data_IF_793240207412
#
_entry.id   IF_793240207412
#
_cell.length_a   1.000
_cell.length_b   1.000
_cell.length_c   1.000
_cell.angle_alpha   90.00
_cell.angle_beta   90.00
_cell.angle_gamma   90.00
#
_symmetry.space_group_name_H-M   'P 1'
#
loop_
_entity.id
_entity.type
_entity.pdbx_description
1 polymer ?
#
# COMPACT_ATOMS: atom_id res chain seq x y z
N UNK A 1 18.23 9.24 29.73
CA UNK A 1 17.84 8.21 28.67
C UNK A 1 16.77 7.40 29.09
N UNK A 2 15.74 7.48 29.14
CA UNK A 2 14.56 6.64 30.04
C UNK A 2 14.09 5.33 28.73
N UNK A 3 14.50 4.08 30.11
CA UNK A 3 14.44 2.73 29.51
C UNK A 3 12.90 3.04 28.99
N UNK A 4 12.93 1.84 27.89
CA UNK A 4 11.67 1.35 27.29
C UNK A 4 10.97 0.37 28.19
N UNK A 5 10.13 0.68 29.20
CA UNK A 5 9.22 -0.71 29.65
C UNK A 5 8.59 -1.57 28.80
N UNK A 6 9.66 -2.99 28.60
CA UNK A 6 9.27 -4.34 28.05
C UNK A 6 8.21 -4.75 28.88
N UNK A 7 6.85 -5.11 28.32
CA UNK A 7 6.19 -5.95 29.69
C UNK A 7 6.73 -7.36 29.51
N UNK A 8 6.75 -8.23 29.92
CA UNK A 8 7.14 -9.96 29.63
C UNK A 8 6.73 -10.53 28.93
N UNK A 9 7.40 -11.76 28.12
CA UNK A 9 6.28 -12.62 27.53
C UNK A 9 5.20 -13.06 27.26
N UNK A 10 4.51 -12.10 26.13
CA UNK A 10 3.51 -12.94 25.51
C UNK A 10 4.29 -14.35 24.60
N UNK A 11 3.56 -15.42 24.86
CA UNK A 11 4.35 -16.34 23.82
C UNK A 11 3.59 -16.33 22.36
N UNK A 12 4.37 -16.16 21.64
CA UNK A 12 4.44 -15.77 19.98
C UNK A 12 3.03 -16.66 20.09
N UNK A 13 1.91 -16.37 19.64
CA UNK A 13 1.03 -16.87 19.02
C UNK A 13 1.18 -18.27 17.77
N UNK A 14 0.59 -19.48 18.12
CA UNK A 14 0.80 -20.47 17.26
C UNK A 14 0.73 -20.25 15.67
N UNK A 15 0.00 -18.99 15.16
CA UNK A 15 0.12 -18.24 13.88
C UNK A 15 1.15 -17.41 13.64
N UNK A 16 1.84 -16.74 14.44
CA UNK A 16 2.99 -15.95 14.52
C UNK A 16 4.15 -16.96 14.18
N UNK A 17 4.14 -17.92 15.18
CA UNK A 17 5.44 -18.80 15.27
C UNK A 17 5.21 -19.54 13.15
N UNK A 18 4.23 -19.77 12.87
CA UNK A 18 3.53 -20.34 11.78
C UNK A 18 4.33 -19.14 10.64
N UNK A 19 3.80 -17.71 10.31
CA UNK A 19 4.06 -16.97 9.83
C UNK A 19 5.76 -16.84 9.73
N UNK A 20 6.54 -16.97 10.92
CA UNK A 20 7.96 -16.70 11.31
C UNK A 20 8.70 -17.62 10.05
N UNK A 21 8.22 -18.61 10.62
CA UNK A 21 8.74 -19.96 9.90
C UNK A 21 8.27 -20.24 7.93
N UNK A 22 7.44 -19.78 7.61
CA UNK A 22 7.06 -19.18 6.17
C UNK A 22 8.16 -18.35 5.68
N UNK A 23 8.08 -17.40 6.66
CA UNK A 23 9.20 -16.03 6.02
C UNK A 23 10.37 -16.75 6.08
N UNK A 24 10.86 -17.31 7.04
CA UNK A 24 12.07 -17.93 7.14
C UNK A 24 12.19 -18.81 5.96
N UNK A 25 11.36 -19.61 5.65
CA UNK A 25 11.70 -20.50 4.66
C UNK A 25 11.25 -19.96 3.70
N UNK A 26 10.48 -19.10 2.76
CA UNK A 26 10.97 -18.29 1.41
C UNK A 26 12.10 -17.06 1.64
N UNK A 27 12.73 -17.07 2.74
CA UNK A 27 14.29 -15.90 2.63
C UNK A 27 15.30 -17.10 2.37
N UNK A 28 15.31 -18.39 3.17
CA UNK A 28 16.43 -19.60 2.71
C UNK A 28 16.35 -19.82 1.38
N UNK A 29 14.81 -19.86 0.83
CA UNK A 29 15.12 -19.94 -0.63
C UNK A 29 15.67 -19.18 -1.35
N UNK A 30 15.56 -18.04 -1.35
CA UNK A 30 15.95 -16.82 -2.10
C UNK A 30 17.78 -17.07 -2.10
N UNK A 31 18.11 -17.79 -0.77
CA UNK A 31 19.71 -17.48 -0.31
C UNK A 31 20.21 -18.85 -1.28
N UNK A 32 19.62 -20.25 -1.50
CA UNK A 32 19.89 -20.90 -2.09
C UNK A 32 21.13 -20.51 -3.21
N UNK A 33 21.94 -21.42 -3.34
CA UNK A 33 23.37 -21.70 -4.34
C UNK A 33 22.56 -21.84 -5.67
N UNK A 34 21.16 -22.08 -6.08
CA UNK A 34 20.20 -22.55 -7.34
C UNK A 34 19.31 -23.59 -6.81
N UNK A 35 18.74 -24.46 -8.19
CA UNK A 35 17.69 -25.02 -8.16
C UNK A 35 16.54 -24.54 -8.56
N UNK A 36 15.48 -25.56 -7.98
CA UNK A 36 14.25 -25.10 -8.24
C UNK A 36 13.73 -24.28 -7.16
N UNK A 37 13.98 -24.07 -5.59
CA UNK A 37 14.08 -23.41 -4.33
C UNK A 37 14.64 -21.48 -5.16
N UNK A 38 14.93 -21.60 -5.71
CA UNK A 38 15.62 -20.55 -5.99
C UNK A 38 14.98 -19.48 -7.44
N UNK A 39 14.51 -20.84 -8.67
CA UNK A 39 13.22 -20.40 -9.02
C UNK A 39 12.38 -19.98 -8.60
N UNK A 40 11.83 -20.76 -7.83
CA UNK A 40 10.39 -20.43 -6.89
C UNK A 40 10.24 -18.97 -6.24
N UNK A 41 11.27 -18.96 -5.94
CA UNK A 41 11.43 -17.39 -4.98
C UNK A 41 11.69 -16.23 -5.95
N UNK A 42 12.43 -16.78 -7.13
CA UNK A 42 12.60 -15.37 -8.34
C UNK A 42 11.32 -15.17 -9.17
N UNK A 43 10.72 -16.19 -9.31
CA UNK A 43 9.89 -16.56 -9.65
C UNK A 43 8.09 -15.84 -9.20
N UNK A 44 8.54 -16.02 -7.75
CA UNK A 44 7.24 -15.44 -6.69
C UNK A 44 7.44 -13.85 -6.46
N UNK A 45 8.58 -13.77 -6.37
CA UNK A 45 9.31 -12.16 -6.70
C UNK A 45 8.44 -10.94 -7.84
N UNK A 46 8.78 -11.85 -8.82
CA UNK A 46 8.38 -11.08 -10.16
C UNK A 46 6.82 -10.95 -10.08
N UNK A 47 6.44 -12.48 -9.79
CA UNK A 47 4.71 -12.30 -9.79
C UNK A 47 4.20 -11.45 -8.73
N UNK A 48 4.73 -11.03 -7.24
CA UNK A 48 4.26 -10.21 -6.75
C UNK A 48 4.78 -8.73 -7.22
N UNK A 49 5.68 -8.20 -8.23
CA UNK A 49 6.15 -6.93 -9.04
C UNK A 49 4.73 -7.38 -9.87
N UNK A 50 4.08 -7.77 -10.46
CA UNK A 50 3.13 -7.72 -11.34
C UNK A 50 1.98 -7.16 -10.57
N UNK A 51 2.11 -6.82 -9.73
CA UNK A 51 0.80 -6.84 -8.34
C UNK A 51 0.58 -5.77 -8.54
N UNK A 52 -0.38 -4.84 -9.12
CA UNK A 52 -0.55 -3.46 -8.98
C UNK A 52 -0.34 -2.88 -7.33
N UNK A 53 0.95 -1.51 -7.10
CA UNK A 53 1.27 -1.07 -5.89
C UNK A 53 -0.15 -0.69 -4.78
N UNK A 54 -1.15 -0.28 -5.62
CA UNK A 54 -2.48 0.02 -4.55
C UNK A 54 -3.17 -1.43 -3.82
N UNK A 55 -3.07 -2.35 -4.39
CA UNK A 55 -3.77 -3.44 -4.37
C UNK A 55 -2.82 -3.77 -2.85
N UNK A 56 -1.02 -3.80 -3.04
CA UNK A 56 -0.50 -4.75 -1.95
C UNK A 56 -0.38 -3.99 -0.93
N UNK A 57 -0.36 -2.36 -1.20
CA UNK A 57 -0.78 -0.83 -0.36
C UNK A 57 -1.77 -1.49 1.12
N UNK A 58 -2.60 -1.39 0.32
CA UNK A 58 -4.07 -1.65 1.20
C UNK A 58 -3.93 -3.09 1.45
N UNK A 59 -3.52 -4.11 1.51
CA UNK A 59 -3.51 -5.24 1.82
C UNK A 59 -2.64 -5.45 3.19
N UNK A 60 -1.39 -4.26 2.92
CA UNK A 60 -0.48 -4.56 4.12
C UNK A 60 -1.24 -3.62 5.47
N UNK A 61 -1.80 -2.26 5.06
CA UNK A 61 -2.76 -1.73 6.39
C UNK A 61 -3.46 -3.26 7.14
N UNK A 62 -3.14 -2.59 8.58
CA UNK A 62 -3.53 -3.59 9.50
C UNK A 62 -4.56 -3.19 10.05
N UNK A 63 -5.77 -3.23 9.32
CA UNK A 63 -6.82 -3.11 10.07
C UNK A 63 -7.18 -2.80 11.54
N UNK A 64 -6.80 -4.32 12.58
CA UNK A 64 -7.02 -4.68 13.73
C UNK A 64 -5.93 -4.05 14.49
N UNK A 65 -5.06 -3.24 14.18
CA UNK A 65 -3.96 -2.06 14.86
C UNK A 65 -4.58 -0.63 14.82
N UNK A 66 -5.02 -0.78 13.54
CA UNK A 66 -5.71 0.87 13.46
C UNK A 66 -6.72 1.48 14.56
N UNK A 67 -7.39 2.35 14.75
CA UNK A 67 -8.89 2.54 15.80
C UNK A 67 -9.79 2.31 15.14
N UNK A 68 -10.25 1.36 16.40
CA UNK A 68 -11.36 1.00 15.82
C UNK A 68 -12.72 1.84 16.22
N UNK A 69 -13.79 1.79 15.24
CA UNK A 69 -14.34 2.56 13.94
C UNK A 69 -15.75 3.73 15.39
N UNK A 70 -15.49 2.08 16.53
CA UNK A 70 -16.20 2.17 17.91
C UNK A 70 -16.37 3.17 18.83
N UNK A 71 -14.52 3.68 18.62
CA UNK A 71 -14.50 4.71 19.75
C UNK A 71 -14.05 5.94 18.61
N UNK A 72 -14.26 5.88 17.91
CA UNK A 72 -14.14 7.39 16.62
C UNK A 72 -16.10 7.83 16.81
N UNK A 73 -16.99 6.90 16.71
CA UNK A 73 -18.23 7.46 16.77
C UNK A 73 -18.61 8.43 18.43
N UNK A 74 -18.46 9.81 18.52
CA UNK A 74 -19.60 10.61 19.15
C UNK A 74 -20.25 11.95 18.20
N UNK A 75 -20.22 12.18 17.11
CA UNK A 75 -21.02 13.17 15.98
C UNK A 75 -22.03 13.33 15.13
N UNK A 76 -22.32 11.89 14.76
CA UNK A 76 -24.09 11.88 14.05
C UNK A 76 -24.99 12.06 15.05
N UNK A 77 -25.66 13.18 15.15
CA UNK A 77 -26.95 13.81 15.38
C UNK A 77 -28.05 12.57 15.44
N UNK A 78 -28.59 11.70 15.96
CA UNK A 78 -29.68 11.49 16.44
C UNK A 78 -29.96 10.27 17.56
N UNK A 79 -29.88 10.82 18.92
CA UNK A 79 -29.83 10.22 20.15
C UNK A 79 -28.92 10.70 21.32
N UNK A 80 -29.82 12.06 22.08
CA UNK A 80 -29.66 12.35 23.01
C UNK A 80 -30.18 11.39 24.28
N UNK A 81 -28.91 11.41 25.37
CA UNK A 81 -29.45 11.24 26.92
C UNK A 81 -28.88 9.32 27.09
N UNK A 82 -27.86 9.82 28.23
CA UNK A 82 -27.62 8.79 29.10
C UNK A 82 -25.89 8.42 28.59
N UNK A 83 -25.08 8.97 28.34
CA UNK A 83 -23.73 8.86 29.79
C UNK A 83 -22.95 9.82 29.65
N UNK A 84 -22.84 11.11 30.89
CA UNK A 84 -22.03 12.26 30.84
C UNK A 84 -20.38 11.95 31.67
N UNK A 85 -20.59 10.71 32.53
CA UNK A 85 -19.04 10.06 33.24
C UNK A 85 -18.32 8.64 32.19
N UNK A 86 -17.89 8.83 31.27
CA UNK A 86 -16.71 7.43 30.95
C UNK A 86 -16.65 8.08 29.35
N UNK A 87 -15.57 8.54 28.75
CA UNK A 87 -14.57 8.90 29.10
C UNK A 87 -13.70 10.01 27.89
N UNK A 88 -12.58 10.20 28.27
CA UNK A 88 -12.21 10.91 26.96
C UNK A 88 -10.95 10.03 26.28
N UNK A 89 -12.12 9.60 25.25
CA UNK A 89 -11.68 8.75 24.13
C UNK A 89 -10.98 9.78 23.20
N UNK A 90 -9.85 8.93 23.37
CA UNK A 90 -8.54 10.12 21.76
C UNK A 90 -9.25 9.88 20.62
N UNK A 91 -9.44 11.25 20.18
CA UNK A 91 -9.51 11.50 18.66
C UNK A 91 -8.72 11.35 18.29
N UNK A 92 -8.51 10.48 17.60
CA UNK A 92 -7.21 9.35 16.46
C UNK A 92 -7.07 10.22 15.41
N UNK A 93 -6.47 11.10 15.44
CA UNK A 93 -6.30 11.92 13.86
C UNK A 93 -5.19 11.31 13.05
N UNK A 94 -5.08 10.95 12.02
CA UNK A 94 -4.32 10.55 11.14
C UNK A 94 -4.10 11.40 10.54
N UNK A 95 -2.75 11.66 9.99
CA UNK A 95 -2.38 13.12 8.57
C UNK A 95 -2.15 11.95 7.30
N UNK A 96 -2.87 12.74 6.77
CA UNK A 96 -2.38 12.13 5.25
C UNK A 96 -1.57 13.23 4.39
N UNK A 97 -0.13 12.75 4.49
CA UNK A 97 0.95 13.23 4.08
C UNK A 97 1.27 13.67 2.25
N UNK A 98 1.31 14.47 1.95
CA UNK A 98 1.28 15.51 0.50
C UNK A 98 2.52 16.43 0.43
N UNK A 99 2.85 16.50 -0.43
CA UNK A 99 3.75 17.42 -0.88
C UNK A 99 2.69 18.63 -1.64
N UNK A 100 2.71 20.20 -0.98
CA UNK A 100 1.61 21.04 -0.98
C UNK A 100 1.90 21.57 -2.52
N UNK A 101 3.35 21.41 -3.34
CA UNK A 101 3.61 22.40 -4.30
C UNK A 101 3.35 21.56 -5.82
N UNK A 102 2.94 20.19 -5.57
CA UNK A 102 2.76 19.39 -6.87
C UNK A 102 1.05 19.17 -6.98
N UNK A 103 0.32 18.92 -5.62
CA UNK A 103 -1.33 18.68 -5.33
C UNK A 103 -2.05 20.13 -4.72
N UNK A 104 -1.46 21.23 -5.59
CA UNK A 104 -2.17 22.34 -4.92
C UNK A 104 -3.85 22.37 -5.75
N UNK A 105 -4.03 21.80 -6.60
CA UNK A 105 -5.05 22.06 -7.34
C UNK A 105 -6.04 20.63 -7.38
N UNK A 106 -6.05 19.58 -6.31
CA UNK A 106 -6.08 18.17 -6.38
C UNK A 106 -6.78 18.42 -4.88
N UNK A 107 -8.07 17.76 -4.15
CA UNK A 107 -7.88 17.35 -2.76
C UNK A 107 -7.29 16.21 -2.67
N UNK A 108 -6.30 15.79 -1.86
CA UNK A 108 -5.95 14.36 -1.71
C UNK A 108 -6.42 13.55 -0.99
N UNK A 109 -7.64 14.29 0.06
CA UNK A 109 -8.53 13.16 0.60
C UNK A 109 -9.81 12.59 -0.10
N UNK A 110 -10.14 13.34 -1.39
CA UNK A 110 -10.81 13.66 -2.35
C UNK A 110 -10.54 12.25 -3.60
N UNK A 111 -9.16 12.14 -3.75
CA UNK A 111 -8.63 11.68 -4.58
C UNK A 111 -8.89 9.96 -4.00
N UNK A 112 -8.18 9.85 -2.79
CA UNK A 112 -8.02 8.67 -1.86
C UNK A 112 -8.96 8.36 -1.77
N UNK A 113 -10.52 9.09 -1.71
CA UNK A 113 -11.43 8.19 -1.27
C UNK A 113 -12.03 7.80 -3.00
N UNK A 114 -12.36 8.75 -3.75
CA UNK A 114 -12.62 8.01 -5.34
C UNK A 114 -11.26 6.57 -5.44
N UNK A 115 -10.39 6.39 -5.37
CA UNK A 115 -9.36 5.26 -5.69
C UNK A 115 -10.03 4.14 -4.78
N UNK A 116 -10.50 4.60 -3.73
CA UNK A 116 -10.90 3.36 -2.54
C UNK A 116 -12.06 2.40 -3.01
N UNK A 117 -13.45 3.87 -4.05
CA UNK A 117 -14.47 3.52 -3.68
C UNK A 117 -14.48 2.25 -5.14
N UNK A 118 -13.64 3.12 -6.12
CA UNK A 118 -13.71 2.51 -7.54
C UNK A 118 -12.83 1.30 -7.38
N UNK A 119 -11.77 1.06 -6.86
CA UNK A 119 -11.43 -0.49 -6.21
C UNK A 119 -11.70 -1.50 -5.55
N UNK A 120 -12.50 -1.06 -4.19
CA UNK A 120 -13.05 -2.04 -3.56
C UNK A 120 -14.18 -3.32 -4.58
N UNK A 121 -15.31 -2.82 -4.71
CA UNK A 121 -15.76 -4.27 -5.44
C UNK A 121 -15.20 -4.94 -6.45
N UNK A 122 -14.07 -4.36 -6.78
CA UNK A 122 -12.96 -5.25 -7.98
C UNK A 122 -11.99 -6.61 -6.82
N UNK A 123 -11.45 -5.53 -6.10
CA UNK A 123 -11.25 -6.48 -4.94
C UNK A 123 -12.17 -7.56 -4.37
N UNK A 124 -13.54 -7.94 -3.67
CA UNK A 124 -14.46 -8.30 -3.59
C UNK A 124 -14.35 -9.67 -4.70
N UNK A 125 -14.66 -9.02 -5.60
CA UNK A 125 -14.91 -10.03 -7.11
C UNK A 125 -13.82 -11.03 -6.81
N UNK A 126 -12.68 -10.36 -7.37
CA UNK A 126 -10.85 -11.46 -6.99
C UNK A 126 -11.20 -11.76 -6.57
N UNK A 127 -11.46 -11.62 -4.85
CA UNK A 127 -11.32 -12.85 -3.73
C UNK A 127 -12.52 -14.01 -4.06
N UNK A 128 -13.78 -13.40 -4.55
CA UNK A 128 -14.94 -14.92 -4.71
C UNK A 128 -14.04 -15.84 -5.45
N UNK A 129 -13.84 -15.11 -6.73
CA UNK A 129 -12.75 -15.77 -7.67
C UNK A 129 -11.94 -16.82 -7.67
N UNK A 130 -10.76 -16.14 -6.72
CA UNK A 130 -9.91 -17.13 -6.14
C UNK A 130 -10.12 -18.23 -5.15
N UNK A 131 -11.18 -18.16 -4.17
CA UNK A 131 -11.71 -18.80 -3.53
C UNK A 131 -12.46 -20.14 -3.94
N UNK A 132 -13.06 -19.37 -5.09
CA UNK A 132 -13.53 -21.01 -6.06
C UNK A 132 -12.35 -21.54 -7.31
N UNK A 133 -11.51 -21.22 -7.15
CA UNK A 133 -10.07 -21.64 -7.85
C UNK A 133 -9.45 -22.43 -6.81
N UNK A 134 -9.57 -22.21 -5.46
CA UNK A 134 -8.66 -23.10 -4.32
C UNK A 134 -9.08 -24.59 -4.49
N UNK A 135 -10.50 -25.20 -4.78
CA UNK A 135 -10.69 -26.81 -4.89
C UNK A 135 -9.99 -27.01 -6.00
N UNK A 136 -9.87 -26.65 -6.93
CA UNK A 136 -9.22 -27.08 -8.37
C UNK A 136 -7.45 -26.83 -7.83
N UNK A 137 -7.45 -26.67 -7.08
CA UNK A 137 -5.41 -26.50 -7.12
C UNK A 137 -5.53 -26.87 -5.91
N UNK A 138 -6.38 -27.82 -4.94
CA UNK A 138 -6.05 -28.53 -3.97
C UNK A 138 -5.59 -29.95 -4.76
N UNK A 139 -5.40 -30.54 -5.29
CA UNK A 139 -5.19 -32.50 -5.87
C UNK A 139 -3.95 -32.26 -5.98
N UNK A 140 -3.38 -30.90 -6.77
CA UNK A 140 -1.66 -30.88 -6.68
C UNK A 140 -0.65 -31.12 -5.19
N UNK A 141 -1.23 -31.34 -4.46
CA UNK A 141 -0.45 -32.02 -2.91
C UNK A 141 -0.34 -32.95 -3.26
N UNK A 142 -0.59 -34.05 -4.08
CA UNK A 142 -0.33 -35.13 -4.09
C UNK A 142 1.18 -35.58 -5.06
N UNK A 143 1.78 -34.15 -4.93
CA UNK A 143 2.77 -34.52 -5.77
C UNK A 143 4.26 -34.54 -4.86
N UNK A 144 4.97 -35.51 -4.51
CA UNK A 144 6.24 -35.34 -3.08
C UNK A 144 7.30 -34.96 -3.32
N UNK A 145 7.55 -33.80 -4.49
CA UNK A 145 8.61 -33.45 -4.63
C UNK A 145 8.60 -32.13 -4.43
N UNK A 146 7.49 -31.59 -4.79
CA UNK A 146 7.12 -29.82 -5.09
C UNK A 146 6.20 -29.04 -3.96
N UNK A 147 5.98 -28.69 -3.34
CA UNK A 147 4.84 -28.12 -2.13
C UNK A 147 4.23 -27.40 -3.35
N UNK A 148 2.58 -27.56 -2.69
CA UNK A 148 1.58 -27.31 -3.36
C UNK A 148 1.40 -25.50 -4.21
N UNK A 149 2.55 -25.06 -4.92
CA UNK A 149 2.78 -23.85 -4.51
C UNK A 149 1.48 -23.66 -6.00
N UNK A 150 1.16 -23.93 -6.55
CA UNK A 150 -0.86 -23.59 -6.91
C UNK A 150 -1.58 -23.03 -5.89
N UNK A 151 -2.30 -24.07 -4.94
CA UNK A 151 -2.61 -23.76 -3.79
C UNK A 151 -2.41 -22.77 -2.74
N UNK A 152 -1.04 -23.05 -2.47
CA UNK A 152 -0.88 -21.49 -1.96
C UNK A 152 -0.72 -20.10 -2.48
N UNK A 153 -0.64 -19.84 -3.43
CA UNK A 153 -0.52 -19.12 -4.29
C UNK A 153 -1.97 -18.43 -4.24
N UNK A 154 -3.07 -19.37 -4.75
CA UNK A 154 -4.62 -19.08 -4.48
C UNK A 154 -5.07 -18.84 -3.45
N UNK A 155 -4.67 -19.91 -2.45
CA UNK A 155 -5.19 -19.26 -1.04
C UNK A 155 -4.41 -17.83 -0.52
N UNK A 156 -3.24 -17.38 -0.89
CA UNK A 156 -2.39 -15.86 -0.74
C UNK A 156 -3.39 -15.01 -1.76
N UNK A 157 -3.66 -15.30 -2.70
CA UNK A 157 -4.14 -14.34 -3.55
C UNK A 157 -5.45 -14.47 -3.09
N UNK A 158 -6.80 -15.04 -2.52
CA UNK A 158 -7.63 -14.85 -2.10
C UNK A 158 -7.57 -14.04 -1.05
N UNK A 159 -6.81 -14.49 -0.32
CA UNK A 159 -6.52 -13.65 1.02
C UNK A 159 -5.76 -11.92 1.06
N UNK A 160 -4.92 -11.74 -0.20
CA UNK A 160 -4.38 -10.48 0.04
C UNK A 160 -5.79 -9.38 -1.27
N UNK A 161 -6.44 -9.97 -1.93
CA UNK A 161 -7.55 -9.02 -1.86
C UNK A 161 -9.25 -9.33 -1.18
N UNK A 162 -8.80 -10.08 -0.20
CA UNK A 162 -10.00 -10.22 1.03
C UNK A 162 -9.49 -8.88 1.95
N UNK A 163 -8.22 -9.00 2.38
CA UNK A 163 -7.19 -7.63 3.03
C UNK A 163 -7.56 -6.42 2.59
N UNK A 164 -7.05 -6.69 1.02
CA UNK A 164 -7.50 -5.03 0.52
C UNK A 164 -8.48 -4.51 0.29
N UNK A 165 -9.73 -5.34 0.29
CA UNK A 165 -11.23 -5.08 0.68
C UNK A 165 -11.64 -3.85 1.71
N UNK A 166 -10.87 -5.11 2.79
CA UNK A 166 -11.11 -4.85 3.95
C UNK A 166 -10.72 -3.45 4.65
N UNK A 167 -9.38 -3.27 3.84
CA UNK A 167 -8.66 -1.79 4.06
C UNK A 167 -9.43 -0.49 3.48
N UNK A 168 -9.68 -1.01 2.36
CA UNK A 168 -10.37 -0.29 1.34
C UNK A 168 -11.27 0.04 2.20
N UNK A 169 -12.69 -0.40 2.99
CA UNK A 169 -13.86 -0.22 3.52
C UNK A 169 -13.60 0.30 4.73
N UNK A 170 -12.71 0.21 5.70
CA UNK A 170 -11.94 0.63 6.80
C UNK A 170 -11.74 1.95 6.41
N UNK A 171 -10.86 2.66 5.11
CA UNK A 171 -10.06 3.74 5.15
C UNK A 171 -11.38 4.79 4.40
N UNK A 172 -12.56 3.91 4.08
CA UNK A 172 -13.64 4.76 3.51
C UNK A 172 -14.40 4.98 4.97
N UNK A 173 -14.68 4.34 5.75
CA UNK A 173 -15.39 4.43 6.80
C UNK A 173 -13.89 5.33 7.90
N UNK A 174 -12.97 5.18 7.99
CA UNK A 174 -12.43 6.63 8.59
C UNK A 174 -12.45 7.70 8.03
N UNK A 175 -12.25 8.01 6.58
CA UNK A 175 -12.37 8.85 6.05
C UNK A 175 -14.07 9.85 6.22
N UNK A 176 -15.20 9.12 6.32
CA UNK A 176 -16.50 9.84 6.69
C UNK A 176 -16.40 10.40 8.07
N UNK A 177 -15.60 9.57 8.98
CA UNK A 177 -15.63 9.69 10.41
C UNK A 177 -14.64 11.07 10.50
N UNK A 178 -14.17 11.61 9.87
CA UNK A 178 -13.25 12.73 9.35
C UNK A 178 -11.79 12.41 10.83
N UNK A 179 -11.65 11.26 10.47
CA UNK A 179 -10.22 11.01 11.13
C UNK A 179 -9.41 11.01 10.28
N UNK A 180 -8.93 10.97 9.26
CA UNK A 180 -8.05 11.42 7.90
C UNK A 180 -8.05 12.69 7.74
N UNK A 181 -6.94 13.25 7.89
CA UNK A 181 -6.88 14.82 7.60
C UNK A 181 -5.54 14.93 6.48
N UNK A 182 -5.83 15.99 5.86
CA UNK A 182 -5.10 16.15 4.86
C UNK A 182 -3.54 17.12 5.57
N UNK A 183 -2.63 16.76 5.63
CA UNK A 183 -1.32 17.17 6.26
C UNK A 183 -0.34 17.73 5.46
N UNK A 184 0.06 19.00 4.94
CA UNK A 184 1.04 19.68 4.28
C UNK A 184 2.28 19.09 4.53
N UNK A 185 3.26 18.11 4.35
CA UNK A 185 4.48 17.86 4.11
C UNK A 185 6.05 18.88 3.00
N UNK A 186 6.44 19.70 3.99
CA UNK A 186 7.59 20.65 3.16
C UNK A 186 8.77 19.64 2.95
N UNK A 187 8.98 18.47 3.65
CA UNK A 187 9.68 17.72 3.99
C UNK A 187 10.00 17.03 2.62
N UNK A 188 8.50 16.69 1.70
CA UNK A 188 8.50 15.78 0.87
C UNK A 188 8.25 16.88 -0.01
N UNK A 189 7.78 18.24 0.51
CA UNK A 189 8.23 19.01 -1.48
C UNK A 189 9.29 19.37 -1.57
N UNK A 190 10.17 19.40 -0.38
CA UNK A 190 11.97 19.83 -1.01
C UNK A 190 12.19 18.29 -1.90
N UNK A 191 11.75 17.21 -2.08
CA UNK A 191 12.38 15.81 -1.91
C UNK A 191 11.54 15.94 -3.39
N UNK A 192 10.12 16.40 -3.86
CA UNK A 192 10.19 15.88 -5.36
C UNK A 192 10.58 17.61 -6.27
N UNK A 193 10.47 18.47 -5.41
CA UNK A 193 10.87 20.15 -6.08
C UNK A 193 12.55 19.90 -6.47
N UNK A 194 13.94 19.03 -5.54
CA UNK A 194 15.01 18.50 -6.19
C UNK A 194 14.73 17.70 -7.11
N UNK A 195 13.46 16.51 -7.55
CA UNK A 195 13.56 15.69 -8.12
C UNK A 195 13.28 16.03 -9.18
N UNK A 196 12.10 17.38 -9.24
CA UNK A 196 12.39 18.33 -10.87
C UNK A 196 13.04 18.76 -11.38
N UNK A 197 14.01 18.90 -10.56
CA UNK A 197 15.32 20.47 -11.15
C UNK A 197 16.00 19.41 -11.14
N UNK A 198 16.12 17.80 -11.29
CA UNK A 198 17.02 16.99 -12.24
C UNK A 198 16.39 16.67 -13.92
N UNK A 199 15.21 16.89 -14.23
CA UNK A 199 14.66 16.60 -15.48
C UNK A 199 15.60 17.35 -16.28
N UNK A 200 16.10 17.07 -17.35
CA UNK A 200 16.57 17.96 -18.70
C UNK A 200 15.51 18.94 -18.89
N UNK A 201 15.78 19.97 -19.32
CA UNK A 201 14.64 21.52 -19.52
C UNK A 201 14.49 20.91 -20.89
N UNK A 202 12.90 21.13 -21.42
CA UNK A 202 12.56 21.07 -22.56
C UNK A 202 12.54 22.36 -22.99
N UNK A 203 13.40 22.90 -23.24
CA UNK A 203 13.85 24.24 -23.49
C UNK A 203 12.82 24.49 -25.41
N UNK A 204 11.39 24.51 -24.89
CA UNK A 204 10.45 25.00 -26.16
C UNK A 204 9.10 24.29 -25.83
N UNK A 205 8.75 25.03 -24.70
CA UNK A 205 7.26 25.50 -24.58
C UNK A 205 6.44 26.70 -24.33
N UNK A 206 6.48 27.17 -25.23
CA UNK A 206 5.68 28.75 -25.37
C UNK A 206 4.49 28.26 -24.56
N UNK A 207 4.12 29.33 -23.83
CA UNK A 207 2.52 29.71 -23.07
C UNK A 207 1.33 29.04 -23.67
N UNK A 208 0.69 28.45 -23.36
CA UNK A 208 -0.67 28.45 -22.98
C UNK A 208 -1.62 27.66 -21.97
N UNK A 209 -2.48 28.24 -21.20
CA UNK A 209 -3.21 28.06 -20.01
C UNK A 209 -3.95 26.69 -20.76
N UNK A 210 -3.68 25.39 -19.24
CA UNK A 210 -4.16 24.19 -19.56
C UNK A 210 -4.20 23.95 -18.26
N UNK A 211 -6.04 24.03 -17.93
CA UNK A 211 -6.89 23.28 -17.05
C UNK A 211 -6.53 21.81 -17.30
N UNK A 212 -6.35 21.24 -15.93
CA UNK A 212 -6.88 19.21 -16.40
C UNK A 212 -6.47 18.45 -17.13
N UNK A 213 -5.09 18.01 -16.88
CA UNK A 213 -4.40 16.64 -16.94
C UNK A 213 -3.66 16.89 -15.99
N UNK A 214 -3.24 15.11 -15.70
CA UNK A 214 -2.18 14.96 -14.28
C UNK A 214 -1.11 14.98 -15.17
N UNK A 215 -0.13 15.84 -15.48
CA UNK A 215 0.84 16.09 -16.20
C UNK A 215 1.98 14.83 -15.87
N UNK A 216 1.99 14.36 -17.29
CA UNK A 216 2.74 13.19 -17.79
C UNK A 216 4.45 13.00 -16.79
N UNK A 217 4.85 14.75 -17.08
CA UNK A 217 6.10 15.19 -16.50
C UNK A 217 6.36 14.58 -15.21
N UNK A 218 4.85 14.26 -14.30
CA UNK A 218 5.11 14.13 -12.86
C UNK A 218 5.29 12.82 -12.51
N UNK A 219 5.24 11.94 -13.63
CA UNK A 219 5.14 10.35 -13.48
C UNK A 219 6.95 10.01 -13.81
N UNK A 220 7.69 11.19 -14.14
CA UNK A 220 8.96 11.00 -14.62
C UNK A 220 9.01 11.57 -13.70
N UNK A 221 9.09 11.80 -12.88
CA UNK A 221 9.48 13.04 -11.73
C UNK A 221 10.72 12.27 -10.75
N UNK A 222 11.06 11.21 -10.56
CA UNK A 222 12.20 10.22 -10.01
C UNK A 222 12.72 9.58 -11.36
N UNK A 223 13.91 10.22 -11.82
CA UNK A 223 14.59 9.39 -13.09
C UNK A 223 15.21 8.18 -12.48
N UNK A 224 15.95 8.55 -10.85
CA UNK A 224 16.59 7.36 -10.01
C UNK A 224 15.95 7.15 -8.99
N UNK A 225 14.68 6.52 -8.52
CA UNK A 225 13.89 6.64 -7.36
C UNK A 225 14.66 5.97 -6.19
N UNK A 226 15.68 5.31 -6.03
CA UNK A 226 16.46 4.60 -5.27
C UNK A 226 17.15 5.29 -4.05
N UNK A 227 17.62 6.51 -4.82
CA UNK A 227 18.47 7.55 -3.55
C UNK A 227 17.03 8.24 -2.33
N UNK A 228 16.37 8.54 -3.35
CA UNK A 228 14.76 9.58 -3.00
C UNK A 228 13.97 8.87 -2.42
N UNK A 229 13.91 7.78 -2.71
CA UNK A 229 13.29 6.51 -1.52
C UNK A 229 14.10 6.71 -0.63
N UNK A 230 15.28 6.07 -0.33
CA UNK A 230 16.11 5.70 0.65
C UNK A 230 16.06 7.71 2.10
N UNK A 231 16.15 8.13 1.29
CA UNK A 231 15.74 9.64 2.42
C UNK A 231 14.37 9.92 2.49
N UNK A 232 13.57 9.23 1.81
CA UNK A 232 12.07 9.43 2.52
C UNK A 232 11.92 8.12 3.35
N UNK A 233 12.27 7.04 3.44
CA UNK A 233 12.06 6.31 4.43
C UNK A 233 13.18 6.69 5.79
N UNK A 234 14.47 7.60 5.30
CA UNK A 234 14.63 7.87 6.97
C UNK A 234 14.17 8.81 7.90
N UNK A 235 13.49 9.96 6.80
CA UNK A 235 13.06 10.73 7.04
C UNK A 235 11.53 10.26 7.86
N UNK A 236 10.93 9.78 7.42
CA UNK A 236 9.54 8.92 7.73
C UNK A 236 9.63 8.00 8.95
N UNK A 237 10.93 7.64 9.08
CA UNK A 237 11.10 6.50 9.81
C UNK A 237 10.24 4.70 9.34
N UNK A 238 10.41 4.75 8.22
CA UNK A 238 9.18 3.75 7.35
C UNK A 238 10.00 2.55 7.82
N UNK A 239 9.32 1.36 7.86
CA UNK A 239 9.72 -0.13 7.99
C UNK A 239 10.99 -0.17 6.74
N UNK A 240 11.26 -1.12 7.47
CA UNK A 240 12.15 -1.68 6.00
C UNK A 240 12.08 -2.12 4.85
N UNK A 241 10.82 -2.76 4.62
CA UNK A 241 9.62 -3.03 3.58
C UNK A 241 9.15 -2.13 2.31
N UNK A 242 9.10 -0.90 3.04
CA UNK A 242 9.03 0.04 2.38
C UNK A 242 9.30 0.46 0.97
N UNK A 243 10.10 0.74 1.25
CA UNK A 243 11.35 1.21 0.00
C UNK A 243 10.96 -0.04 -1.17
N UNK A 244 10.95 -1.47 -1.25
CA UNK A 244 10.13 -2.52 -2.17
C UNK A 244 9.04 -1.70 -2.52
N UNK A 245 7.99 -1.39 -2.13
CA UNK A 245 7.04 -0.97 -2.24
C UNK A 245 6.55 0.55 -2.52
N UNK A 246 7.57 1.39 -2.13
CA UNK A 246 7.91 2.20 -3.09
C UNK A 246 8.46 2.77 -4.17
N UNK A 247 9.86 1.46 -4.35
CA UNK A 247 10.47 1.50 -5.78
C UNK A 247 9.55 0.95 -6.66
N UNK A 248 8.52 -0.20 -6.16
CA UNK A 248 7.55 -0.66 -7.10
C UNK A 248 6.42 0.52 -7.74
N UNK A 249 5.89 1.41 -6.52
CA UNK A 249 5.00 2.15 -7.07
C UNK A 249 5.09 3.09 -8.14
N UNK A 250 6.93 3.84 -7.70
CA UNK A 250 7.33 4.28 -8.95
C UNK A 250 7.65 3.61 -10.20
N UNK A 251 8.01 2.46 -10.50
CA UNK A 251 8.04 1.63 -11.50
C UNK A 251 6.98 1.75 -12.30
N UNK A 252 5.79 1.30 -11.79
CA UNK A 252 4.28 0.93 -12.24
C UNK A 252 3.66 2.29 -12.85
N UNK A 253 3.96 3.25 -11.87
CA UNK A 253 3.87 5.15 -12.26
C UNK A 253 4.36 5.64 -13.88
N UNK A 254 5.79 5.11 -13.73
CA UNK A 254 6.24 5.46 -15.36
C UNK A 254 5.46 4.44 -16.17
N UNK A 255 5.46 2.99 -16.10
CA UNK A 255 4.66 2.29 -17.16
C UNK A 255 3.94 2.75 -17.29
N UNK A 256 2.99 3.53 -16.70
CA UNK A 256 1.55 3.56 -16.77
C UNK A 256 1.59 5.24 -17.91
N UNK A 257 2.60 6.05 -17.47
CA UNK A 257 2.86 7.21 -18.14
C UNK A 257 3.16 7.05 -19.53
N UNK A 258 4.23 6.41 -19.82
CA UNK A 258 4.39 5.83 -20.96
C UNK A 258 3.60 5.21 -22.08
N UNK A 259 2.47 4.32 -21.39
CA UNK A 259 1.72 3.41 -21.93
C UNK A 259 1.18 4.90 -22.88
N UNK A 260 0.24 5.95 -21.75
CA UNK A 260 -0.80 6.95 -21.98
C UNK A 260 -0.05 7.81 -22.92
N UNK A 261 1.33 8.14 -23.25
CA UNK A 261 2.07 8.99 -24.20
C UNK A 261 1.89 8.53 -25.05
N UNK A 262 2.32 6.95 -25.36
CA UNK A 262 2.16 5.97 -26.71
C UNK A 262 1.00 5.93 -26.92
N UNK A 263 -0.31 5.84 -26.19
CA UNK A 263 -1.70 6.17 -26.84
C UNK A 263 -2.12 7.35 -27.65
N UNK A 264 -1.19 8.61 -26.75
CA UNK A 264 -1.92 9.96 -27.14
C UNK A 264 -1.17 10.47 -28.45
N UNK A 265 0.27 9.63 -28.95
CA UNK A 265 1.04 9.43 -30.00
C UNK A 265 0.22 8.85 -31.68
N UNK A 266 -0.69 7.98 -30.94
CA UNK A 266 -0.63 6.85 -31.96
C UNK A 266 -2.66 7.56 -32.44
#
# INVERSE_FOLDING_TARGET
>A
MPKRNTRPDEQPTLLRRAQEKASQMWSNWGKADGGWKLKVHTYGEKMVDRIDFEELALASIDTSLGPKISQLGTHSSAGKEMSQQQTKAHNVSIPLIYPPSFMSSVDPLASLQEQLVLRSPLHRRKTLFWVGVIPFTAPFMLIPVIPNLPFFFCVWRAWTHWKAHKASTYLLELSNEDAIHPSPSQDLDKVYSNASKLLPDPASRDNEDSDLEFDSSIAQLLPDPAPTISHIIDTYSLPKGAGRSLLRAVEQAKIRSQFDEAKNDS
#
